data_IF_216291668719
#
_entry.id   IF_216291668719
#
_cell.length_a   1.000
_cell.length_b   1.000
_cell.length_c   1.000
_cell.angle_alpha   90.00
_cell.angle_beta   90.00
_cell.angle_gamma   90.00
#
_symmetry.space_group_name_H-M   'P 1'
#
loop_
_entity.id
_entity.type
_entity.pdbx_description
1 polymer ?
#
# COMPACT_ATOMS: atom_id res chain seq x y z
N UNK A 1 -7.02 -16.86 -15.29
CA UNK A 1 -7.30 -15.76 -15.24
C UNK A 1 -8.00 -14.92 -16.73
N UNK A 2 -8.58 -13.77 -16.55
CA UNK A 2 -9.56 -13.40 -17.70
C UNK A 2 -9.58 -11.90 -17.81
N UNK A 3 -10.06 -11.36 -19.01
CA UNK A 3 -9.70 -10.04 -19.04
C UNK A 3 -11.38 -9.55 -18.86
N UNK A 4 -11.48 -8.41 -18.07
CA UNK A 4 -12.56 -7.79 -17.61
C UNK A 4 -12.41 -6.41 -18.14
N UNK A 5 -13.60 -6.05 -19.12
CA UNK A 5 -13.62 -4.49 -18.94
C UNK A 5 -13.86 -4.10 -17.68
N UNK A 6 -13.26 -2.63 -17.29
CA UNK A 6 -12.92 -1.93 -16.09
C UNK A 6 -14.35 -1.64 -16.16
N UNK A 7 -15.63 -0.79 -16.70
CA UNK A 7 -16.78 -0.96 -16.33
C UNK A 7 -17.64 -2.08 -16.10
N UNK A 8 -17.33 -3.06 -15.40
CA UNK A 8 -18.28 -3.77 -15.22
C UNK A 8 -17.68 -4.37 -13.93
N UNK A 9 -16.46 -3.59 -13.25
CA UNK A 9 -15.78 -4.26 -12.09
C UNK A 9 -16.33 -2.60 -11.00
N UNK A 10 -16.62 -3.07 -9.96
CA UNK A 10 -16.93 -2.00 -8.69
C UNK A 10 -16.21 -2.02 -7.49
N UNK A 11 -15.32 -0.82 -7.44
CA UNK A 11 -14.93 -1.16 -5.81
C UNK A 11 -16.05 -1.57 -5.22
N UNK A 12 -15.66 -2.52 -3.55
CA UNK A 12 -16.05 -2.65 -2.63
C UNK A 12 -16.52 -1.53 -1.57
N UNK A 13 -17.48 -1.27 -1.80
CA UNK A 13 -18.14 -0.39 -0.75
C UNK A 13 -18.45 -0.63 0.29
N UNK A 14 -19.27 -2.13 0.18
CA UNK A 14 -19.97 -2.76 1.31
C UNK A 14 -21.54 -3.32 0.87
N UNK A 15 -21.65 -3.43 -1.02
CA UNK A 15 -22.51 -3.76 -1.25
C UNK A 15 -23.32 -5.02 -1.34
N UNK A 16 -21.90 -6.34 -0.68
CA UNK A 16 -22.15 -7.38 -0.61
C UNK A 16 -22.86 -7.91 1.00
N UNK A 17 -23.95 -8.25 1.16
CA UNK A 17 -24.56 -8.43 2.74
C UNK A 17 -23.55 -8.99 3.43
N UNK A 18 -22.85 -8.47 4.36
CA UNK A 18 -22.10 -8.49 6.02
C UNK A 18 -20.98 -9.03 5.23
N UNK A 19 -20.35 -8.49 4.38
CA UNK A 19 -19.01 -7.85 3.90
C UNK A 19 -18.74 -6.25 4.02
N UNK A 20 -17.90 -6.06 4.88
CA UNK A 20 -17.53 -4.47 4.86
C UNK A 20 -16.69 -4.18 3.99
N UNK A 21 -16.70 -3.20 4.20
CA UNK A 21 -16.08 -2.19 2.97
C UNK A 21 -14.86 -2.11 3.20
N UNK A 22 -13.79 -2.53 1.76
CA UNK A 22 -12.22 -2.44 2.11
C UNK A 22 -11.99 -1.71 2.82
N UNK A 23 -11.09 -1.83 3.66
CA UNK A 23 -9.97 -1.13 5.11
C UNK A 23 -9.06 -0.19 4.22
N UNK A 24 -8.51 -0.67 3.40
CA UNK A 24 -7.64 -0.09 2.84
C UNK A 24 -7.47 1.46 2.05
N UNK A 25 -6.67 1.94 2.79
CA UNK A 25 -6.06 4.01 2.21
C UNK A 25 -5.07 3.93 1.63
N UNK A 26 -5.29 4.33 0.41
CA UNK A 26 -4.09 4.79 0.11
C UNK A 26 -3.58 6.39 0.06
N UNK A 27 -2.34 7.03 0.80
CA UNK A 27 -2.06 8.37 0.27
C UNK A 27 -1.77 8.80 -1.40
N UNK A 28 -2.27 10.00 -1.25
CA UNK A 28 -2.14 10.46 -2.30
C UNK A 28 -1.17 10.83 -3.39
N UNK A 29 0.09 10.51 -2.45
CA UNK A 29 1.92 10.59 -3.16
C UNK A 29 1.96 8.61 -3.36
N UNK A 30 1.52 8.20 -2.81
CA UNK A 30 1.23 6.64 -2.81
C UNK A 30 0.34 5.78 -3.86
N UNK A 31 -0.63 6.57 -4.17
CA UNK A 31 -1.67 6.81 -5.60
C UNK A 31 -1.08 7.04 -6.50
N UNK A 32 0.04 8.39 -6.90
CA UNK A 32 0.41 8.71 -8.08
C UNK A 32 1.16 7.99 -8.27
N UNK A 33 2.26 7.09 -7.30
CA UNK A 33 3.40 6.31 -7.45
C UNK A 33 2.64 4.87 -8.40
N UNK A 34 1.81 4.69 -7.90
CA UNK A 34 0.78 3.48 -8.61
C UNK A 34 0.48 3.59 -9.63
N UNK A 35 -0.02 4.93 -9.80
CA UNK A 35 -0.45 5.53 -11.27
C UNK A 35 0.18 5.04 -12.38
N UNK A 36 1.87 5.70 -11.66
CA UNK A 36 2.68 6.01 -12.60
C UNK A 36 3.54 4.27 -12.73
N UNK A 37 3.93 3.42 -11.40
CA UNK A 37 3.88 1.89 -11.98
C UNK A 37 3.42 1.59 -12.95
N UNK A 38 1.79 1.89 -13.16
CA UNK A 38 0.80 0.34 -13.98
C UNK A 38 1.05 1.94 -15.39
N UNK A 39 1.95 3.07 -15.88
CA UNK A 39 2.13 3.13 -16.81
C UNK A 39 3.68 3.15 -17.90
N UNK A 40 4.34 2.89 -16.81
CA UNK A 40 5.17 2.35 -17.25
C UNK A 40 5.59 0.71 -16.85
N UNK A 41 5.32 0.07 -16.38
CA UNK A 41 4.85 -1.55 -16.55
C UNK A 41 3.67 -2.34 -16.61
N UNK A 42 2.72 -1.91 -17.40
CA UNK A 42 1.31 -2.33 -17.40
C UNK A 42 1.26 -4.24 -17.33
N UNK A 43 2.08 -4.85 -17.58
CA UNK A 43 2.26 -6.27 -18.02
C UNK A 43 2.30 -6.57 -16.48
N UNK A 44 2.58 -5.44 -15.19
CA UNK A 44 2.64 -6.29 -13.68
C UNK A 44 1.43 -6.36 -13.26
N UNK A 45 -0.26 -5.86 -14.31
CA UNK A 45 -1.01 -6.32 -13.86
C UNK A 45 -1.44 -7.62 -13.97
N UNK A 46 -0.65 -8.12 -15.21
CA UNK A 46 -0.69 -9.65 -15.54
C UNK A 46 -0.42 -10.28 -14.43
N UNK A 47 0.81 -10.30 -13.11
CA UNK A 47 1.70 -10.82 -12.52
C UNK A 47 0.67 -10.12 -11.16
N UNK A 48 -0.36 -9.57 -11.18
CA UNK A 48 -1.09 -9.18 -9.85
C UNK A 48 -2.40 -8.59 -9.98
N UNK A 49 -3.32 -9.94 -10.42
CA UNK A 49 -4.07 -9.59 -11.36
C UNK A 49 -5.85 -8.78 -10.11
N UNK A 50 -6.53 -8.63 -10.62
CA UNK A 50 -6.95 -7.71 -9.29
C UNK A 50 -8.35 -9.42 -9.35
N UNK A 51 -8.78 -9.36 -8.23
CA UNK A 51 -9.76 -10.44 -7.50
C UNK A 51 -10.79 -9.51 -6.84
N UNK A 52 -11.96 -10.17 -7.94
CA UNK A 52 -13.40 -9.78 -8.20
C UNK A 52 -14.30 -11.20 -7.59
N UNK A 53 -15.30 -10.74 -6.76
CA UNK A 53 -16.39 -11.40 -6.43
C UNK A 53 -17.44 -11.40 -7.30
N UNK A 54 -18.64 -12.23 -8.11
CA UNK A 54 -19.62 -12.28 -8.33
C UNK A 54 -20.77 -12.13 -7.20
N UNK A 55 -21.64 -10.89 -7.28
CA UNK A 55 -22.24 -10.80 -6.41
C UNK A 55 -24.11 -10.77 -7.45
N UNK A 56 -24.23 -11.78 -7.89
CA UNK A 56 -25.06 -11.79 -9.02
C UNK A 56 -25.25 -11.31 -9.60
N UNK A 57 -24.17 -11.81 -10.27
CA UNK A 57 -24.00 -10.58 -11.98
C UNK A 57 -23.11 -9.37 -11.57
N UNK A 58 -22.90 -8.80 -10.86
CA UNK A 58 -22.50 -7.65 -10.23
C UNK A 58 -20.85 -8.17 -9.78
N UNK A 59 -20.11 -7.46 -10.57
CA UNK A 59 -18.47 -7.51 -10.07
C UNK A 59 -17.89 -7.34 -8.97
N UNK A 60 -17.24 -7.32 -7.93
CA UNK A 60 -17.45 -6.58 -6.90
C UNK A 60 -15.49 -6.46 -6.13
N UNK A 61 -15.00 -6.14 -6.67
CA UNK A 61 -13.76 -6.08 -6.58
C UNK A 61 -13.10 -6.18 -4.76
N UNK A 62 -12.57 -7.83 -4.55
CA UNK A 62 -12.07 -7.69 -3.23
C UNK A 62 -11.21 -7.80 -2.97
N UNK A 63 -9.79 -7.70 -3.84
CA UNK A 63 -8.29 -7.33 -4.16
C UNK A 63 -8.17 -6.37 -5.14
N UNK A 64 -7.41 -5.45 -4.99
CA UNK A 64 -7.18 -4.65 -6.08
C UNK A 64 -7.75 -3.38 -6.11
N UNK A 65 -8.34 -2.88 -5.00
CA UNK A 65 -9.43 -1.56 -5.11
C UNK A 65 -8.91 -0.55 -5.63
N UNK A 66 -7.07 -0.23 -5.55
CA UNK A 66 -6.65 0.74 -6.05
C UNK A 66 -5.57 0.88 -7.18
N UNK A 67 -5.58 -0.75 -7.66
CA UNK A 67 -5.32 -0.84 -8.77
C UNK A 67 -6.34 -0.63 -9.79
N UNK A 68 -7.65 -0.92 -9.42
CA UNK A 68 -8.62 -0.51 -10.10
C UNK A 68 -8.93 0.65 -10.22
N UNK A 69 -8.86 1.81 -9.46
CA UNK A 69 -8.87 3.33 -9.90
C UNK A 69 -7.67 3.79 -10.18
N UNK A 70 -6.76 3.23 -10.54
CA UNK A 70 -5.32 3.66 -10.97
C UNK A 70 -5.79 3.07 -12.37
N UNK A 71 -6.19 2.28 -12.66
CA UNK A 71 -6.44 1.84 -13.95
C UNK A 71 -7.06 3.01 -14.93
N UNK A 72 -8.36 3.14 -14.29
CA UNK A 72 -9.64 4.01 -14.70
C UNK A 72 -8.71 5.70 -14.95
N UNK A 73 -7.90 5.84 -13.66
CA UNK A 73 -7.16 6.96 -14.45
C UNK A 73 -6.32 7.35 -15.31
N UNK A 74 -5.78 6.01 -15.55
CA UNK A 74 -4.75 6.12 -16.80
C UNK A 74 -5.53 5.78 -18.04
N UNK A 75 -6.78 4.93 -17.96
CA UNK A 75 -7.27 5.26 -19.40
C UNK A 75 -7.39 3.70 -19.69
N UNK A 76 -7.13 2.41 -18.76
CA UNK A 76 -7.08 1.08 -19.27
C UNK A 76 -8.44 0.81 -19.25
N UNK A 77 -9.24 -0.03 -20.63
CA UNK A 77 -10.44 -0.55 -20.66
C UNK A 77 -10.62 -1.60 -20.65
N UNK A 78 -9.74 -2.79 -20.00
CA UNK A 78 -10.01 -4.24 -19.54
C UNK A 78 -8.50 -4.28 -18.79
N UNK A 79 -8.77 -5.43 -17.62
CA UNK A 79 -7.92 -5.70 -16.60
C UNK A 79 -7.73 -6.98 -16.33
N UNK A 80 -6.60 -7.68 -16.11
CA UNK A 80 -7.09 -9.51 -15.71
C UNK A 80 -7.21 -9.40 -14.69
N UNK A 81 -8.31 -10.05 -14.45
CA UNK A 81 -8.89 -10.28 -13.35
C UNK A 81 -9.34 -11.61 -13.20
N UNK A 82 -9.26 -12.13 -11.62
CA UNK A 82 -9.89 -13.52 -11.00
C UNK A 82 -11.50 -13.54 -10.92
N UNK A 83 -11.94 -14.09 -11.07
CA UNK A 83 -13.34 -13.88 -10.68
C UNK A 83 -13.24 -15.21 -9.72
N UNK A 84 -14.17 -14.79 -8.37
CA UNK A 84 -14.15 -15.35 -7.34
C UNK A 84 -16.04 -16.07 -7.71
N UNK A 85 -16.35 -17.82 -7.17
CA UNK A 85 -17.62 -18.02 -7.81
C UNK A 85 -18.49 -17.46 -6.40
N UNK A 86 -19.93 -17.31 -6.78
CA UNK A 86 -20.58 -16.86 -5.80
C UNK A 86 -21.14 -17.60 -4.58
N UNK A 87 -20.69 -18.84 -4.78
CA UNK A 87 -20.44 -19.63 -3.34
C UNK A 87 -19.62 -19.77 -2.42
N UNK A 88 -18.88 -18.31 -2.79
CA UNK A 88 -17.84 -17.78 -1.60
C UNK A 88 -17.94 -17.39 -0.65
N UNK A 89 -17.91 -17.94 0.41
CA UNK A 89 -18.32 -17.71 2.01
C UNK A 89 -18.39 -16.35 2.02
N UNK A 90 -18.90 -15.51 2.88
CA UNK A 90 -18.09 -14.12 3.67
C UNK A 90 -17.36 -13.70 4.13
N UNK A 91 -17.09 -14.75 5.30
CA UNK A 91 -15.83 -14.91 6.33
C UNK A 91 -14.64 -15.35 5.05
N UNK A 92 -14.38 -16.18 4.12
CA UNK A 92 -13.08 -15.93 2.95
C UNK A 92 -13.11 -15.12 2.48
N UNK A 93 -14.38 -13.96 2.01
CA UNK A 93 -13.90 -12.97 1.23
C UNK A 93 -13.49 -12.24 2.40
N UNK A 94 -13.89 -12.30 3.53
CA UNK A 94 -13.03 -11.23 4.90
C UNK A 94 -11.94 -11.64 4.96
N UNK A 95 -11.36 -12.67 4.80
CA UNK A 95 -10.14 -13.04 5.55
C UNK A 95 -9.43 -13.03 4.23
N UNK A 96 -9.59 -12.66 2.54
CA UNK A 96 -9.06 -12.82 0.92
C UNK A 96 -8.27 -10.97 1.51
N UNK A 97 -9.89 -10.04 1.46
CA UNK A 97 -9.28 -8.60 1.51
C UNK A 97 -8.38 -8.07 2.68
N UNK A 98 -8.51 -9.14 3.91
CA UNK A 98 -7.01 -8.35 4.96
C UNK A 98 -5.89 -9.30 4.42
N UNK A 99 -5.91 -10.54 4.11
CA UNK A 99 -4.67 -11.06 3.30
C UNK A 99 -3.90 -10.29 2.56
N UNK A 100 -4.88 -10.16 1.32
CA UNK A 100 -4.15 -9.20 0.37
C UNK A 100 -3.63 -7.65 0.65
N UNK A 101 -3.95 -7.49 2.17
CA UNK A 101 -3.66 -6.06 2.69
C UNK A 101 -2.76 -6.10 3.58
N UNK A 102 -2.20 -7.71 4.28
CA UNK A 102 -0.85 -8.02 4.76
C UNK A 102 0.20 -7.91 3.87
N UNK A 103 1.65 -7.48 4.58
CA UNK A 103 2.83 -7.86 4.14
C UNK A 103 3.73 -8.97 4.79
N UNK A 104 3.46 -10.11 4.46
CA UNK A 104 4.76 -10.73 4.91
C UNK A 104 5.72 -11.14 5.26
N UNK A 105 6.95 -9.91 4.36
CA UNK A 105 8.11 -10.08 4.29
C UNK A 105 8.84 -8.60 4.73
N UNK A 106 9.84 -8.35 5.11
CA UNK A 106 10.37 -7.47 5.71
C UNK A 106 11.60 -7.31 4.12
N UNK A 107 12.30 -6.30 4.29
CA UNK A 107 13.24 -5.80 2.94
C UNK A 107 14.50 -5.92 4.24
N UNK A 108 15.45 -6.27 3.73
CA UNK A 108 16.83 -6.32 4.08
C UNK A 108 17.21 -4.68 3.43
N UNK A 109 17.49 -4.05 4.47
CA UNK A 109 17.89 -2.84 4.06
C UNK A 109 19.04 -2.73 3.89
N UNK A 110 20.23 -3.70 4.35
CA UNK A 110 21.41 -3.57 3.80
C UNK A 110 21.51 -3.83 2.05
N UNK A 111 21.01 -5.09 2.21
CA UNK A 111 20.85 -5.60 0.29
C UNK A 111 19.89 -4.36 -0.18
N UNK A 112 19.12 -4.03 0.29
CA UNK A 112 18.37 -2.79 -0.68
C UNK A 112 19.70 -1.18 -0.94
N UNK A 113 20.18 -1.01 -0.01
CA UNK A 113 21.11 0.25 0.24
C UNK A 113 22.71 -0.31 -0.81
N UNK A 114 22.87 -1.31 -0.72
CA UNK A 114 24.03 -1.92 -1.75
C UNK A 114 24.01 -2.35 -3.33
N UNK A 115 22.53 -2.77 -3.49
CA UNK A 115 22.24 -3.22 -5.07
C UNK A 115 21.42 -2.68 -5.54
N UNK A 116 20.39 -1.90 -5.24
CA UNK A 116 20.03 -0.81 -5.28
C UNK A 116 19.55 0.66 -5.62
N UNK A 117 19.70 1.26 -6.24
CA UNK A 117 19.32 3.02 -6.67
C UNK A 117 18.12 3.60 -5.64
N UNK A 118 18.68 4.43 -4.85
CA UNK A 118 17.71 4.86 -3.82
C UNK A 118 16.39 5.46 -4.44
N UNK A 119 16.85 6.48 -5.44
CA UNK A 119 15.69 7.34 -6.43
C UNK A 119 14.79 5.77 -6.90
N UNK A 120 15.41 5.00 -7.59
CA UNK A 120 14.50 3.57 -8.05
C UNK A 120 13.57 3.24 -6.96
N UNK A 121 14.04 3.26 -6.21
CA UNK A 121 13.34 2.24 -4.94
C UNK A 121 12.32 3.08 -4.46
N UNK A 122 12.52 4.26 -4.22
CA UNK A 122 11.69 5.67 -3.80
C UNK A 122 10.20 5.62 -4.99
N UNK A 123 10.44 5.60 -6.28
CA UNK A 123 9.83 5.97 -7.74
C UNK A 123 8.98 4.45 -7.45
N UNK A 124 9.34 3.51 -6.81
CA UNK A 124 8.76 2.39 -7.12
C UNK A 124 8.02 1.95 -5.63
N UNK A 125 7.71 3.04 -4.98
CA UNK A 125 6.77 3.08 -4.09
C UNK A 125 7.84 2.86 -2.31
N UNK A 126 8.77 2.14 -2.51
CA UNK A 126 9.70 1.81 -1.31
C UNK A 126 9.75 3.08 -0.15
N UNK A 127 9.82 3.24 1.00
CA UNK A 127 9.71 3.69 2.18
C UNK A 127 11.48 3.95 2.38
N UNK A 128 12.42 5.17 1.52
CA UNK A 128 13.50 5.12 1.88
C UNK A 128 13.65 6.06 2.69
N UNK A 129 13.48 6.86 3.62
CA UNK A 129 13.55 8.69 4.34
C UNK A 129 14.78 7.52 5.17
N UNK A 130 15.02 6.92 5.86
CA UNK A 130 15.79 6.50 6.26
C UNK A 130 17.61 5.80 5.64
N UNK A 131 17.41 5.48 4.22
CA UNK A 131 18.83 5.38 3.82
C UNK A 131 19.15 6.63 3.37
N UNK A 132 18.18 7.68 3.03
CA UNK A 132 19.18 9.24 2.96
C UNK A 132 19.87 9.42 3.78
N UNK A 133 20.72 10.01 4.19
CA UNK A 133 21.48 10.58 5.45
C UNK A 133 20.73 12.00 5.10
N UNK A 134 20.30 11.68 6.71
CA UNK A 134 19.59 13.36 7.17
C UNK A 134 20.93 14.38 7.03
N UNK A 135 20.94 15.31 6.09
CA UNK A 135 21.31 16.37 6.42
C UNK A 135 21.29 17.52 6.95
N UNK A 136 20.41 17.29 7.91
CA UNK A 136 20.10 17.72 9.46
C UNK A 136 21.78 18.01 10.16
N UNK A 137 22.56 19.08 9.92
CA UNK A 137 23.24 19.40 11.01
C UNK A 137 22.92 19.18 13.01
N UNK A 138 23.88 18.08 12.96
CA UNK A 138 23.21 17.58 14.67
C UNK A 138 22.94 19.14 15.32
N UNK A 139 21.80 19.19 15.78
CA UNK A 139 20.52 20.23 16.44
C UNK A 139 22.24 20.31 17.63
N UNK A 140 22.63 21.36 18.41
CA UNK A 140 23.50 21.22 18.83
C UNK A 140 22.69 21.21 20.01
N UNK A 141 22.94 20.28 21.32
CA UNK A 141 22.08 19.84 22.42
C UNK A 141 22.80 21.00 23.13
N UNK A 142 21.50 22.08 23.64
CA UNK A 142 22.13 23.10 23.84
C UNK A 142 22.30 22.68 25.31
N UNK A 143 23.07 22.25 26.50
CA UNK A 143 23.52 22.00 27.98
C UNK A 143 23.08 22.81 28.63
N UNK A 144 22.55 24.28 28.33
CA UNK A 144 22.52 24.84 29.37
C UNK A 144 21.22 24.81 30.34
N UNK A 145 20.59 23.53 30.28
CA UNK A 145 20.10 23.10 31.17
C UNK A 145 20.88 22.92 33.08
N UNK A 146 21.15 24.05 33.46
CA UNK A 146 21.56 24.47 35.46
C UNK A 146 21.03 23.41 35.45
N UNK A 147 21.63 22.26 36.07
CA UNK A 147 21.55 21.26 37.11
C UNK A 147 20.71 21.85 37.78
N UNK A 148 19.75 21.46 38.70
CA UNK A 148 19.34 21.63 39.78
C UNK A 148 20.12 21.15 41.05
N UNK A 149 21.05 22.13 42.03
CA UNK A 149 22.03 21.49 42.99
C UNK A 149 20.88 21.03 44.01
N UNK A 150 21.19 19.93 45.01
CA UNK A 150 20.48 19.89 46.16
C UNK A 150 20.40 20.87 46.98
N UNK A 151 19.43 21.01 47.82
CA UNK A 151 20.07 22.66 49.01
C UNK A 151 20.90 22.03 50.05
N UNK A 152 20.70 20.71 50.20
CA UNK A 152 20.98 20.19 51.34
C UNK A 152 22.58 20.12 51.49
N UNK A 153 23.14 19.49 50.01
CA UNK A 153 24.66 18.98 50.09
C UNK A 153 25.14 19.58 48.99
N UNK A 154 24.65 20.13 48.17
CA UNK A 154 25.39 21.10 47.03
C UNK A 154 25.44 20.32 45.54
N UNK A 155 25.16 19.08 45.66
CA UNK A 155 25.72 18.43 44.44
C UNK A 155 24.83 18.03 43.53
N UNK A 156 24.95 18.55 42.25
CA UNK A 156 24.49 18.09 41.09
C UNK A 156 23.37 17.12 40.63
N UNK A 157 22.43 17.06 40.77
CA UNK A 157 20.98 16.20 40.25
C UNK A 157 21.04 15.88 39.13
#
# INVERSE_FOLDING_TARGET
MQLVSINKLKNNTGQVKGLPKNPRLLKDDKFKKLVKSIQDDPEMLELREIIAYDNNGELIVIAGNMRLKACQEVGITEIPTKILPQNTSVEKLKAYIIKDNVSFGDHDWNELANNWEVGDLSDWGVNVDFLVPSNEEPKSIDNTKKGKVCPNCGLSL
#
